data_IF_960950438250
#
_entry.id   IF_960950438250
#
_cell.length_a   1.000
_cell.length_b   1.000
_cell.length_c   1.000
_cell.angle_alpha   90.00
_cell.angle_beta   90.00
_cell.angle_gamma   90.00
#
_symmetry.space_group_name_H-M   'P 1'
#
loop_
_entity.id
_entity.type
_entity.pdbx_description
1 polymer ?
#
# COMPACT_ATOMS: atom_id res chain seq x y z
N UNK A 1 -6.05 5.29 -9.56
CA UNK A 1 -4.87 5.61 -8.70
C UNK A 1 -4.04 6.84 -9.69
N UNK A 2 -4.32 7.91 -9.14
CA UNK A 2 -3.17 9.03 -9.68
C UNK A 2 -1.20 8.22 -9.49
N UNK A 3 -0.22 8.56 -10.69
CA UNK A 3 0.74 8.42 -10.43
C UNK A 3 1.86 9.13 -8.82
N UNK A 4 0.92 9.77 -8.47
CA UNK A 4 1.60 10.66 -7.32
C UNK A 4 0.97 9.95 -5.90
N UNK A 5 -0.03 9.46 -5.93
CA UNK A 5 -0.34 8.52 -4.89
C UNK A 5 0.21 6.76 -4.85
N UNK A 6 0.27 6.28 -6.04
CA UNK A 6 1.28 5.43 -6.74
C UNK A 6 2.39 5.17 -5.90
N UNK A 7 3.29 6.20 -5.72
CA UNK A 7 4.61 6.60 -5.65
C UNK A 7 4.20 6.22 -3.89
N UNK A 8 3.56 7.39 -3.54
CA UNK A 8 3.06 7.18 -1.79
C UNK A 8 3.01 5.87 -1.28
N UNK A 9 2.40 4.88 -2.00
CA UNK A 9 1.89 3.90 -1.63
C UNK A 9 2.87 2.91 -1.82
N UNK A 10 3.55 2.85 -3.05
CA UNK A 10 5.09 1.91 -2.63
C UNK A 10 6.10 2.25 -1.66
N UNK A 11 6.32 3.54 -1.34
CA UNK A 11 7.43 3.87 -0.54
C UNK A 11 6.75 3.24 0.90
N UNK A 12 5.37 3.58 0.95
CA UNK A 12 4.76 3.09 2.50
C UNK A 12 4.92 1.84 2.08
N UNK A 13 4.60 0.42 1.12
CA UNK A 13 4.78 -0.54 1.19
C UNK A 13 6.17 -1.25 1.39
N UNK A 14 6.85 -0.83 1.25
CA UNK A 14 8.53 -0.82 1.50
C UNK A 14 8.97 -0.41 2.55
N UNK A 15 8.29 0.57 3.29
CA UNK A 15 9.06 1.38 4.33
C UNK A 15 7.91 0.06 5.64
N UNK A 16 6.88 0.16 5.57
CA UNK A 16 6.04 -0.80 6.68
C UNK A 16 5.96 -2.79 6.54
N UNK A 17 6.59 -3.06 5.45
CA UNK A 17 6.41 -4.51 4.97
C UNK A 17 8.11 -4.99 4.54
N UNK A 18 8.09 -5.88 4.49
CA UNK A 18 9.28 -6.92 4.19
C UNK A 18 9.65 -6.97 2.38
N UNK A 19 8.42 -6.01 2.02
CA UNK A 19 8.20 -6.15 0.67
C UNK A 19 9.36 -5.71 -0.14
N UNK A 20 10.28 -6.42 -1.26
CA UNK A 20 10.99 -6.07 -2.24
C UNK A 20 10.53 -4.80 -3.13
N UNK A 21 11.19 -3.54 -3.01
CA UNK A 21 10.47 -2.13 -3.91
C UNK A 21 10.44 -2.68 -5.05
N UNK A 22 11.89 -3.28 -5.86
CA UNK A 22 11.27 -4.11 -7.08
C UNK A 22 10.10 -5.24 -8.11
N UNK A 23 9.92 -6.11 -6.42
CA UNK A 23 8.33 -6.23 -6.49
C UNK A 23 7.37 -5.81 -6.66
N UNK A 24 7.03 -4.67 -5.83
CA UNK A 24 6.13 -3.92 -5.84
C UNK A 24 6.31 -2.85 -6.60
N UNK A 25 7.55 -2.48 -7.67
CA UNK A 25 7.10 -1.61 -9.04
C UNK A 25 6.20 -2.39 -10.16
N UNK A 26 6.16 -3.80 -10.21
CA UNK A 26 6.20 -4.91 -10.88
C UNK A 26 4.32 -4.91 -10.64
N UNK A 27 3.89 -4.50 -9.49
CA UNK A 27 2.46 -4.73 -9.48
C UNK A 27 1.94 -3.41 -9.88
N UNK A 28 0.73 -3.50 -10.51
CA UNK A 28 -0.39 -3.32 -11.07
C UNK A 28 -1.20 -2.24 -10.23
N UNK A 29 -1.74 -1.18 -10.88
CA UNK A 29 -2.00 -0.01 -9.32
C UNK A 29 -3.05 -0.96 -8.69
N UNK A 30 -4.10 -1.42 -8.62
CA UNK A 30 -4.97 -2.80 -8.40
C UNK A 30 -4.62 -3.67 -7.17
N UNK A 31 -3.35 -3.71 -7.30
CA UNK A 31 -2.58 -4.58 -6.12
C UNK A 31 -1.99 -3.89 -5.68
N UNK A 32 -1.38 -2.88 -5.81
CA UNK A 32 -0.80 -1.62 -4.88
C UNK A 32 -2.00 -1.46 -3.96
N UNK A 33 -2.89 -0.87 -4.61
CA UNK A 33 -4.22 -0.53 -4.30
C UNK A 33 -4.42 -1.82 -3.13
N UNK A 34 -4.58 -2.92 -3.29
CA UNK A 34 -4.94 -3.69 -2.50
C UNK A 34 -4.31 -4.12 -1.29
N UNK A 35 -2.65 -3.87 -1.44
CA UNK A 35 -2.17 -4.05 -0.66
C UNK A 35 -1.76 -2.91 0.62
N UNK A 36 -2.13 -1.94 -0.02
CA UNK A 36 -2.55 -0.81 1.00
C UNK A 36 -3.35 -0.52 1.39
N UNK A 37 -4.87 -1.45 1.36
CA UNK A 37 -6.51 -1.74 1.88
C UNK A 37 -5.53 -2.47 3.45
N UNK A 38 -4.98 -3.48 3.09
CA UNK A 38 -4.74 -5.14 3.35
C UNK A 38 -3.84 -4.01 4.65
N UNK A 39 -2.88 -2.99 5.04
CA UNK A 39 -1.78 -2.89 5.56
C UNK A 39 -2.05 -1.82 6.20
N UNK A 40 -2.34 -0.85 5.87
CA UNK A 40 -2.49 0.76 6.24
C UNK A 40 -3.87 1.65 5.74
N UNK A 41 -4.80 0.68 5.49
CA UNK A 41 -6.55 1.35 5.62
C UNK A 41 -6.81 0.93 6.88
N UNK A 42 -7.19 1.76 7.94
CA UNK A 42 -7.47 1.97 9.53
C UNK A 42 -8.22 0.70 9.70
N UNK A 43 -8.24 -0.44 9.73
CA UNK A 43 -9.21 -1.69 10.14
C UNK A 43 -10.28 -0.62 11.07
N UNK A 44 -11.37 -1.17 10.76
CA UNK A 44 -12.68 -1.10 11.15
C UNK A 44 -12.47 -1.25 12.95
N UNK A 45 -11.25 -1.72 13.43
CA UNK A 45 -11.05 -1.85 14.80
C UNK A 45 -10.69 -0.17 15.61
N UNK A 46 -9.79 0.45 14.06
CA UNK A 46 -9.85 2.07 14.97
C UNK A 46 -10.44 2.64 15.10
N UNK A 47 -11.77 2.36 14.40
CA UNK A 47 -13.20 3.70 14.25
C UNK A 47 -14.04 2.92 15.57
N UNK A 48 -13.72 1.75 16.24
CA UNK A 48 -14.21 1.47 17.10
C UNK A 48 -14.20 2.15 18.48
N UNK A 49 -13.64 3.16 18.94
CA UNK A 49 -13.63 3.94 20.25
C UNK A 49 -14.55 4.92 20.08
#
# INVERSE_FOLDING_TARGET
MSQQARNQFIDLLCDKTTMNREEVLKMSDAEVEYFHWLYFDESPADLMM
#
